data_IF_389995439922
#
_entry.id   IF_389995439922
#
_cell.length_a   1.000
_cell.length_b   1.000
_cell.length_c   1.000
_cell.angle_alpha   90.00
_cell.angle_beta   90.00
_cell.angle_gamma   90.00
#
_symmetry.space_group_name_H-M   'P 1'
#
loop_
_entity.id
_entity.type
_entity.pdbx_description
1 polymer ?
#
# COMPACT_ATOMS: atom_id res chain seq x y z
N UNK A 1 17.92 -17.85 -1.59
CA UNK A 1 18.77 -16.67 -1.75
C UNK A 1 19.12 -16.02 -2.77
N UNK A 2 18.75 -14.84 -3.37
CA UNK A 2 18.60 -14.46 -4.64
C UNK A 2 20.58 -13.60 -4.83
N UNK A 3 20.66 -14.20 -6.19
CA UNK A 3 22.27 -13.87 -6.55
C UNK A 3 22.41 -12.25 -6.89
N UNK A 4 23.33 -11.65 -5.88
CA UNK A 4 23.91 -10.26 -5.92
C UNK A 4 23.65 -9.31 -7.23
N UNK A 5 23.50 -10.29 -8.04
CA UNK A 5 23.46 -9.79 -10.10
C UNK A 5 22.31 -9.68 -10.11
N UNK A 6 21.37 -10.59 -10.10
CA UNK A 6 19.90 -10.91 -10.14
C UNK A 6 19.14 -9.73 -9.15
N UNK A 7 19.62 -9.66 -8.12
CA UNK A 7 18.89 -8.20 -7.11
C UNK A 7 19.86 -6.67 -7.86
N UNK A 8 20.94 -6.42 -8.00
CA UNK A 8 20.75 -5.43 -9.41
C UNK A 8 20.27 -5.04 -10.34
N UNK A 9 19.92 -5.69 -10.88
CA UNK A 9 19.46 -5.92 -12.24
C UNK A 9 18.09 -5.31 -11.96
N UNK A 10 17.46 -6.35 -10.70
CA UNK A 10 15.69 -5.93 -10.33
C UNK A 10 15.79 -4.44 -9.85
N UNK A 11 16.65 -4.06 -9.31
CA UNK A 11 16.62 -2.63 -8.58
C UNK A 11 16.99 -1.54 -10.10
N UNK A 12 17.37 -2.02 -10.96
CA UNK A 12 17.79 -0.85 -12.00
C UNK A 12 16.57 -1.07 -12.78
N UNK A 13 16.24 -2.43 -12.69
CA UNK A 13 14.87 -2.60 -13.54
C UNK A 13 13.23 -1.37 -12.97
N UNK A 14 13.64 -1.31 -11.61
CA UNK A 14 12.92 -0.67 -10.75
C UNK A 14 12.86 0.73 -11.44
N UNK A 15 14.01 1.54 -11.42
CA UNK A 15 14.37 2.75 -11.80
C UNK A 15 14.39 3.16 -12.97
N UNK A 16 14.05 2.21 -13.76
CA UNK A 16 13.84 2.63 -15.17
C UNK A 16 12.49 2.29 -15.73
N UNK A 17 11.79 1.93 -14.54
CA UNK A 17 10.05 2.00 -14.89
C UNK A 17 9.42 3.19 -15.06
N UNK A 18 9.17 3.58 -15.87
CA UNK A 18 7.95 5.25 -15.86
C UNK A 18 7.02 5.09 -15.39
N UNK A 19 6.27 4.02 -15.70
CA UNK A 19 5.32 3.43 -15.34
C UNK A 19 4.50 3.48 -13.42
N UNK A 20 5.85 3.43 -12.59
CA UNK A 20 5.91 3.09 -11.22
C UNK A 20 5.99 5.36 -11.10
N UNK A 21 6.16 5.96 -11.62
CA UNK A 21 6.38 7.28 -11.39
C UNK A 21 5.58 8.42 -12.23
N UNK A 22 4.42 8.12 -13.28
CA UNK A 22 4.09 8.48 -14.33
C UNK A 22 2.63 9.36 -13.92
N UNK A 23 2.38 8.95 -12.37
CA UNK A 23 0.90 9.42 -12.03
C UNK A 23 1.56 10.51 -10.79
N UNK A 24 2.59 10.36 -10.23
CA UNK A 24 2.95 11.42 -8.95
C UNK A 24 4.20 11.95 -9.32
N UNK A 25 4.22 13.20 -8.52
CA UNK A 25 5.49 14.09 -7.92
C UNK A 25 7.03 13.72 -8.10
N UNK A 26 7.75 14.06 -8.60
CA UNK A 26 9.39 13.60 -8.34
C UNK A 26 9.82 13.33 -6.61
N UNK A 27 9.29 13.98 -5.82
CA UNK A 27 9.06 13.97 -4.38
C UNK A 27 8.72 12.35 -4.11
N UNK A 28 7.29 11.96 -4.25
CA UNK A 28 6.18 10.93 -3.89
C UNK A 28 7.25 9.48 -4.82
N UNK A 29 6.79 9.66 -5.72
CA UNK A 29 7.80 8.76 -6.86
C UNK A 29 9.35 8.75 -6.12
N UNK A 30 10.20 9.53 -5.74
CA UNK A 30 11.45 8.87 -5.60
C UNK A 30 11.17 8.20 -3.79
N UNK A 31 9.82 8.86 -2.89
CA UNK A 31 9.79 7.73 -1.66
C UNK A 31 9.18 6.82 -2.18
N UNK A 32 8.12 6.48 -3.24
CA UNK A 32 7.73 5.27 -3.94
C UNK A 32 9.14 3.88 -4.23
N UNK A 33 9.96 4.74 -5.04
CA UNK A 33 10.81 3.86 -5.14
C UNK A 33 11.92 3.23 -4.57
N UNK A 34 12.36 4.00 -3.19
CA UNK A 34 12.61 3.93 -2.14
C UNK A 34 12.61 3.14 -1.52
N UNK A 35 10.86 2.93 -1.35
CA UNK A 35 10.51 1.77 -0.26
C UNK A 35 10.24 0.56 -1.17
N UNK A 36 10.12 0.38 -2.67
CA UNK A 36 10.11 -0.44 -3.32
C UNK A 36 11.45 -1.47 -3.54
N UNK A 37 12.37 -0.57 -3.96
CA UNK A 37 13.84 -1.27 -3.82
C UNK A 37 14.17 -2.01 -2.20
N UNK A 38 13.59 -1.39 -1.10
CA UNK A 38 13.41 -2.68 0.09
C UNK A 38 12.70 -3.47 -0.07
N UNK A 39 11.52 -3.26 -0.45
CA UNK A 39 10.97 -4.77 -0.81
C UNK A 39 11.54 -5.90 -1.80
N UNK A 40 12.49 -5.47 -2.59
CA UNK A 40 12.92 -5.82 -3.25
C UNK A 40 14.28 -6.71 -2.55
N UNK A 41 14.91 -5.97 -1.97
CA UNK A 41 16.10 -6.49 -1.23
C UNK A 41 15.26 -7.77 -0.27
N UNK A 42 14.42 -7.29 0.76
CA UNK A 42 13.92 -8.31 1.59
C UNK A 42 13.54 -9.26 0.70
N UNK A 43 12.78 -9.35 -0.36
CA UNK A 43 12.48 -10.58 -0.71
C UNK A 43 13.68 -11.35 -1.62
N UNK A 44 14.58 -10.35 -1.99
CA UNK A 44 16.07 -11.29 -2.47
C UNK A 44 16.57 -11.73 -1.30
N UNK A 45 16.15 -11.89 0.05
CA UNK A 45 16.80 -12.05 1.19
C UNK A 45 16.23 -13.51 1.77
N UNK A 46 14.81 -13.91 1.37
CA UNK A 46 14.16 -14.52 1.68
C UNK A 46 13.46 -15.86 0.22
N UNK A 47 13.95 -15.37 -0.75
CA UNK A 47 13.61 -15.71 -1.86
C UNK A 47 14.03 -16.61 -2.71
N UNK A 48 14.20 -17.86 -3.32
CA UNK A 48 15.37 -18.01 -4.77
C UNK A 48 15.36 -17.88 -5.78
N UNK A 49 16.48 -17.96 -6.52
CA UNK A 49 16.67 -16.83 -7.61
C UNK A 49 15.34 -17.17 -8.84
N UNK A 50 14.42 -19.02 -8.86
CA UNK A 50 13.92 -19.33 -10.11
C UNK A 50 12.72 -17.95 -9.46
N UNK A 51 12.33 -18.11 -8.21
CA UNK A 51 11.34 -17.55 -7.74
C UNK A 51 10.95 -15.87 -7.47
N UNK A 52 12.08 -15.38 -7.39
CA UNK A 52 12.93 -13.69 -7.24
C UNK A 52 12.18 -12.77 -8.24
N UNK A 53 12.63 -13.40 -10.00
CA UNK A 53 11.95 -12.91 -10.82
C UNK A 53 10.53 -12.52 -10.80
N UNK A 54 9.96 -13.37 -10.69
CA UNK A 54 8.13 -13.46 -10.23
C UNK A 54 7.63 -12.45 -8.87
N UNK A 55 8.09 -12.72 -7.68
CA UNK A 55 8.35 -11.42 -6.76
C UNK A 55 8.72 -10.28 -7.30
N UNK A 56 9.15 -10.06 -7.78
CA UNK A 56 10.08 -8.63 -8.05
C UNK A 56 8.89 -8.07 -9.31
N UNK A 57 8.02 -8.74 -9.65
CA UNK A 57 7.23 -8.04 -10.56
C UNK A 57 5.69 -7.96 -9.85
N UNK A 58 5.81 -8.56 -9.24
CA UNK A 58 4.49 -8.82 -8.04
C UNK A 58 4.59 -7.36 -7.04
N UNK A 59 5.97 -7.24 -6.81
CA UNK A 59 6.36 -5.80 -6.02
C UNK A 59 5.94 -4.44 -7.26
N UNK A 60 6.58 -4.46 -8.26
CA UNK A 60 6.02 -3.29 -9.06
C UNK A 60 4.80 -3.42 -9.56
N UNK A 61 3.81 -4.63 -9.93
CA UNK A 61 2.69 -4.33 -9.66
C UNK A 61 1.54 -3.67 -8.72
N UNK A 62 2.39 -3.95 -7.60
CA UNK A 62 1.89 -3.35 -6.48
C UNK A 62 2.37 -1.99 -6.40
N UNK A 63 3.65 -1.30 -6.79
CA UNK A 63 3.84 -0.24 -6.60
C UNK A 63 2.98 0.95 -7.65
N UNK A 64 2.75 0.01 -9.03
CA UNK A 64 1.90 0.84 -9.76
C UNK A 64 0.45 0.60 -9.37
N UNK A 65 -0.21 0.18 -8.60
CA UNK A 65 -1.32 0.27 -8.19
C UNK A 65 -1.52 1.12 -6.77
N UNK A 66 -0.26 1.65 -6.56
CA UNK A 66 -0.15 2.63 -5.37
C UNK A 66 0.27 3.94 -6.04
N UNK A 67 0.89 4.13 -6.88
CA UNK A 67 1.00 5.06 -7.84
C UNK A 67 -0.38 5.95 -8.22
N UNK A 68 -0.96 4.96 -9.40
CA UNK A 68 -2.59 5.35 -9.73
C UNK A 68 -2.97 5.67 -8.99
N UNK A 69 -3.22 4.82 -7.68
CA UNK A 69 -4.48 5.18 -6.71
C UNK A 69 -3.95 6.55 -5.86
N UNK A 70 -2.73 6.56 -5.75
CA UNK A 70 -2.34 8.31 -4.68
C UNK A 70 -2.18 9.32 -5.92
N UNK A 71 -1.77 9.13 -7.27
CA UNK A 71 -2.27 10.26 -8.27
C UNK A 71 -3.45 10.78 -8.57
N UNK A 72 -4.62 9.77 -8.38
CA UNK A 72 -6.12 10.03 -9.47
C UNK A 72 -7.00 9.95 -7.93
N UNK A 73 -6.38 9.80 -7.03
CA UNK A 73 -7.43 10.52 -5.62
C UNK A 73 -8.16 11.54 -5.03
N UNK A 74 -7.70 12.37 -5.66
CA UNK A 74 -8.50 13.54 -5.27
C UNK A 74 -9.69 13.50 -6.90
N UNK A 75 -9.53 12.88 -8.33
CA UNK A 75 -11.07 12.78 -8.62
C UNK A 75 -11.58 10.96 -8.61
N UNK A 76 -11.54 10.95 -7.56
CA UNK A 76 -11.90 9.47 -7.39
C UNK A 76 -13.33 9.74 -6.01
N UNK A 77 -14.69 8.93 -6.78
CA UNK A 77 -15.36 8.89 -5.45
C UNK A 77 -15.22 7.67 -4.50
N UNK A 78 -16.26 7.65 -3.85
CA UNK A 78 -16.36 6.34 -2.68
C UNK A 78 -16.18 4.86 -3.39
N UNK A 79 -17.08 4.63 -3.69
CA UNK A 79 -17.22 3.63 -4.86
C UNK A 79 -15.53 2.68 -5.51
N UNK A 80 -15.59 3.86 -6.20
CA UNK A 80 -13.72 3.84 -7.39
C UNK A 80 -12.86 3.94 -6.53
N UNK A 81 -12.94 4.69 -5.69
CA UNK A 81 -11.47 4.62 -4.42
C UNK A 81 -11.42 3.35 -4.05
N UNK A 82 -12.56 2.69 -3.35
CA UNK A 82 -12.05 1.12 -2.68
C UNK A 82 -12.23 0.20 -4.14
N UNK A 83 -12.53 0.12 -5.11
CA UNK A 83 -12.13 -0.98 -6.36
C UNK A 83 -10.17 -0.36 -6.56
N UNK A 84 -9.88 0.59 -6.92
CA UNK A 84 -8.56 0.77 -6.52
C UNK A 84 -7.55 0.41 -5.22
N UNK A 85 -8.22 0.71 -4.12
CA UNK A 85 -7.83 0.14 -3.16
C UNK A 85 -7.77 -1.82 -3.45
N UNK A 86 -8.94 -2.23 -3.67
CA UNK A 86 -8.67 -3.78 -3.95
C UNK A 86 -7.96 -3.92 -5.42
N UNK A 87 -7.12 -2.99 -6.32
CA UNK A 87 -6.31 -3.12 -7.12
C UNK A 87 -4.91 -3.15 -6.36
N UNK A 88 -4.84 -2.32 -5.35
CA UNK A 88 -3.17 -2.55 -4.29
C UNK A 88 -3.15 -3.57 -3.56
N UNK A 89 -4.67 -3.88 -2.87
CA UNK A 89 -4.29 -5.32 -1.82
C UNK A 89 -4.44 -6.49 -2.40
N UNK A 90 -4.64 -6.69 -4.17
CA UNK A 90 -4.68 -7.58 -4.43
C UNK A 90 -3.30 -8.26 -4.39
N UNK A 91 -1.88 -7.42 -4.59
CA UNK A 91 -0.92 -8.25 -4.95
C UNK A 91 -0.08 -8.49 -4.00
N UNK A 92 -0.69 -8.20 -2.31
CA UNK A 92 0.08 -7.92 -1.22
C UNK A 92 0.18 -9.42 -1.00
N UNK A 93 -0.39 -10.53 -1.01
CA UNK A 93 -0.09 -11.79 -0.75
C UNK A 93 1.11 -12.45 -1.24
N UNK A 94 0.92 -12.24 -2.52
CA UNK A 94 2.03 -12.37 -3.68
C UNK A 94 3.32 -11.78 -3.47
N UNK A 95 3.17 -10.83 -2.70
CA UNK A 95 5.17 -10.07 -2.56
C UNK A 95 5.49 -10.89 -1.13
N UNK A 96 4.43 -11.78 -0.36
CA UNK A 96 4.86 -11.95 0.97
C UNK A 96 4.38 -11.10 2.05
N UNK A 97 4.02 -10.05 2.17
CA UNK A 97 3.35 -9.21 2.81
C UNK A 97 2.21 -9.49 3.65
N UNK A 98 2.29 -9.19 5.33
CA UNK A 98 0.70 -9.13 5.66
C UNK A 98 -0.19 -8.74 5.20
N UNK A 99 -1.31 -9.36 4.99
CA UNK A 99 -2.55 -9.24 4.03
C UNK A 99 -3.15 -7.99 4.98
N UNK A 100 -3.10 -6.56 4.16
CA UNK A 100 -3.96 -5.83 4.81
C UNK A 100 -5.32 -5.40 4.35
N UNK A 101 -6.46 -5.32 4.51
CA UNK A 101 -7.84 -4.92 4.06
C UNK A 101 -7.66 -3.51 3.40
N UNK A 102 -8.67 -3.39 2.23
CA UNK A 102 -9.16 -2.00 1.83
C UNK A 102 -9.59 -1.06 3.10
N UNK A 103 -10.47 -1.28 3.73
CA UNK A 103 -10.84 -0.91 4.72
C UNK A 103 -9.95 -0.53 5.34
N UNK A 104 -8.86 -1.28 6.14
CA UNK A 104 -7.76 -0.66 6.99
C UNK A 104 -6.81 0.39 5.95
N UNK A 105 -6.69 0.35 5.10
CA UNK A 105 -5.88 1.57 4.24
C UNK A 105 -6.74 2.56 4.38
N UNK A 106 -7.91 2.81 4.02
CA UNK A 106 -8.82 3.79 3.80
C UNK A 106 -8.99 4.37 5.24
N UNK A 107 -9.14 4.13 6.46
CA UNK A 107 -9.31 4.05 8.21
C UNK A 107 -8.00 4.55 7.97
N UNK A 108 -6.79 4.66 7.58
CA UNK A 108 -5.21 5.34 7.72
C UNK A 108 -5.32 6.44 6.68
N UNK A 109 -5.87 6.59 5.72
CA UNK A 109 -6.20 7.78 5.07
C UNK A 109 -6.16 8.81 5.28
N UNK A 110 -5.78 9.86 5.07
CA UNK A 110 -5.90 11.72 5.47
C UNK A 110 -7.45 12.02 4.76
N UNK A 111 -8.02 12.77 5.69
CA UNK A 111 -9.04 13.61 5.00
C UNK A 111 -9.36 14.39 3.37
N UNK A 112 -8.02 15.07 3.37
CA UNK A 112 -7.64 16.14 2.13
C UNK A 112 -7.12 14.55 1.18
N UNK A 113 -7.98 14.86 -0.13
CA UNK A 113 -7.33 13.93 -0.91
C UNK A 113 -6.38 14.48 -2.11
N UNK A 114 -6.46 15.53 -2.52
CA UNK A 114 -5.10 16.21 -3.13
C UNK A 114 -3.76 16.13 -2.34
N UNK A 115 -3.71 16.04 -1.13
CA UNK A 115 -2.05 15.65 -0.61
C UNK A 115 -1.33 14.46 -0.76
N UNK A 116 -1.02 14.35 -2.21
CA UNK A 116 -0.88 13.27 -2.49
C UNK A 116 0.61 12.63 -1.54
N UNK A 117 1.39 13.40 -0.87
CA UNK A 117 2.28 13.21 0.26
C UNK A 117 2.32 12.61 0.92
N UNK A 118 1.17 12.61 1.95
CA UNK A 118 0.09 12.45 2.95
C UNK A 118 -0.65 10.81 2.54
N UNK A 119 -1.06 10.93 1.12
CA UNK A 119 -2.00 9.88 1.07
C UNK A 119 -1.14 8.52 1.06
N UNK A 120 0.37 8.90 0.45
CA UNK A 120 1.33 7.86 0.15
C UNK A 120 1.97 7.00 1.07
N UNK A 121 2.56 8.20 2.08
CA UNK A 121 2.83 8.13 3.54
C UNK A 121 1.78 7.16 4.34
N UNK A 122 0.73 7.79 4.20
CA UNK A 122 -0.74 6.59 4.72
C UNK A 122 -0.18 5.08 4.09
N UNK A 123 -0.55 5.67 3.35
CA UNK A 123 -0.78 3.73 2.28
C UNK A 123 0.70 2.77 2.65
N UNK A 124 1.96 3.28 3.00
CA UNK A 124 3.51 2.78 2.89
C UNK A 124 3.51 2.61 4.32
N UNK A 125 3.18 3.06 5.38
CA UNK A 125 2.72 2.86 6.73
C UNK A 125 1.68 1.85 7.08
N UNK A 126 0.74 1.72 6.69
CA UNK A 126 0.05 0.90 6.20
C UNK A 126 0.41 -0.69 5.97
N UNK A 127 1.13 -0.55 4.71
CA UNK A 127 1.65 -1.90 4.57
C UNK A 127 2.98 -2.30 4.58
N UNK A 128 4.09 -1.34 5.21
CA UNK A 128 4.88 -1.65 6.18
C UNK A 128 4.63 -0.76 7.19
N UNK A 129 3.89 -0.86 8.71
CA UNK A 129 4.60 -0.63 9.44
C UNK A 129 5.66 -0.61 9.90
N UNK A 130 6.12 0.60 9.87
CA UNK A 130 7.30 0.73 10.18
C UNK A 130 7.33 0.85 11.44
N UNK A 131 8.57 -0.45 11.58
CA UNK A 131 8.91 -0.54 13.48
C UNK A 131 10.00 0.50 13.29
N UNK A 132 8.82 1.71 13.54
CA UNK A 132 9.63 2.80 13.97
C UNK A 132 9.61 2.79 15.50
N UNK A 133 10.17 2.48 16.24
CA UNK A 133 10.77 2.22 17.24
C UNK A 133 11.48 1.04 18.29
N UNK A 134 12.17 0.66 17.48
CA UNK A 134 14.06 0.13 17.50
C UNK A 134 14.30 1.69 18.06
N UNK A 135 14.35 2.46 18.78
CA UNK A 135 15.13 3.69 19.60
C UNK A 135 16.45 3.11 19.46
N UNK A 136 17.57 4.32 19.26
CA UNK A 136 18.81 4.00 19.09
C UNK A 136 19.17 4.07 21.32
N UNK A 137 18.61 2.82 21.58
CA UNK A 137 19.48 2.42 22.81
C UNK A 137 20.65 4.10 22.77
N UNK A 138 20.42 4.71 23.31
CA UNK A 138 21.31 6.05 24.19
C UNK A 138 22.50 5.64 24.21
N UNK A 139 23.43 5.52 24.25
CA UNK A 139 24.98 5.14 24.58
C UNK A 139 25.14 4.77 25.88
N UNK A 140 25.18 3.86 26.18
CA UNK A 140 25.53 3.38 27.70
C UNK A 140 27.25 4.35 27.40
N UNK A 141 27.03 5.80 28.07
CA UNK A 141 27.73 6.26 28.72
C UNK A 141 28.15 5.65 29.90
N UNK A 142 29.74 5.16 29.97
CA UNK A 142 30.60 4.78 31.21
C UNK A 142 29.73 6.00 32.55
N UNK A 143 29.37 5.27 33.73
CA UNK A 143 28.73 5.79 34.47
C UNK A 143 30.18 5.81 35.43
N UNK A 144 30.04 7.32 35.46
CA UNK A 144 31.22 7.95 36.26
C UNK A 144 30.74 7.68 37.68
N UNK A 145 31.84 6.95 38.74
CA UNK A 145 31.60 6.55 39.83
C UNK A 145 31.32 7.65 40.91
N UNK A 146 30.08 7.92 41.26
CA UNK A 146 29.87 8.76 42.33
C UNK A 146 28.79 7.93 43.31
N UNK A 147 29.58 7.91 44.70
CA UNK A 147 29.12 6.83 45.92
C UNK A 147 27.80 7.90 46.69
N UNK A 148 26.93 7.15 46.54
CA UNK A 148 25.71 7.61 48.06
C UNK A 148 24.78 6.30 47.62
N UNK A 149 25.23 5.66 48.89
CA UNK A 149 23.99 4.63 49.80
C UNK A 149 21.90 5.41 50.19
N UNK A 150 21.85 3.97 50.80
CA UNK A 150 20.36 4.73 50.16
C UNK A 150 19.68 4.86 51.26
N UNK A 151 18.26 5.86 51.00
CA UNK A 151 17.22 6.13 52.58
C UNK A 151 15.95 5.43 51.95
N UNK A 152 15.41 4.74 52.20
CA UNK A 152 13.95 3.53 52.01
C UNK A 152 12.88 4.37 52.53
N UNK A 153 11.61 4.07 52.78
CA UNK A 153 10.40 4.14 51.77
C UNK A 153 9.21 5.25 52.69
N UNK A 154 8.20 5.83 51.78
CA UNK A 154 7.05 5.61 52.78
C UNK A 154 6.29 6.62 51.94
N UNK A 155 4.93 5.46 52.08
CA UNK A 155 3.32 5.53 52.33
C UNK A 155 2.32 5.77 50.77
N UNK A 156 1.62 5.13 50.60
CA UNK A 156 0.31 4.59 50.72
C UNK A 156 -0.46 6.31 50.15
N UNK A 157 -0.83 6.22 49.01
CA UNK A 157 -2.14 6.77 48.43
C UNK A 157 -3.04 5.39 48.00
N UNK A 158 -4.48 5.55 48.59
CA UNK A 158 -5.49 4.49 48.32
C UNK A 158 -6.29 5.20 47.02
N UNK A 159 -6.52 4.51 45.87
CA UNK A 159 -7.43 4.54 44.80
C UNK A 159 -8.97 4.61 45.20
N UNK A 160 -9.67 5.42 44.66
CA UNK A 160 -11.52 5.14 45.05
C UNK A 160 -11.74 4.72 43.99
N UNK A 161 -13.21 4.14 44.15
CA UNK A 161 -14.05 2.92 43.83
C UNK A 161 -14.30 3.15 42.66
N UNK A 162 -14.63 1.57 41.78
CA UNK A 162 -15.02 1.20 40.41
C UNK A 162 -17.18 1.52 40.73
N UNK A 163 -17.26 2.14 40.01
CA UNK A 163 -18.33 2.81 39.35
C UNK A 163 -18.64 2.79 38.31
N UNK A 164 -18.36 2.80 37.18
CA UNK A 164 -19.13 3.04 35.62
C UNK A 164 -19.62 1.79 34.89
N UNK A 165 -20.66 1.30 35.05
CA UNK A 165 -21.65 0.75 33.96
C UNK A 165 -22.17 1.87 32.97
N UNK A 166 -21.50 1.06 31.35
CA UNK A 166 -22.40 1.85 31.14
C UNK A 166 -23.31 0.94 30.19
N UNK A 167 -24.68 1.73 30.51
CA UNK A 167 -25.37 0.95 29.96
C UNK A 167 -26.03 0.98 28.37
N UNK A 168 -26.17 -0.54 27.71
CA UNK A 168 -26.93 -0.27 26.26
C UNK A 168 -28.28 -0.08 26.74
N UNK A 169 -28.91 0.64 25.65
CA UNK A 169 -30.00 0.57 24.74
C UNK A 169 -30.10 -0.27 23.25
N UNK A 170 -30.63 -1.20 23.77
CA UNK A 170 -31.62 -2.21 22.39
C UNK A 170 -31.80 -1.26 21.68
N UNK A 171 -31.54 -0.92 19.69
CA UNK A 171 -32.61 -1.00 18.55
C UNK A 171 -32.38 -1.47 17.85
N UNK A 172 -32.70 -2.89 17.42
CA UNK A 172 -34.33 -3.12 16.95
C UNK A 172 -34.45 -2.92 15.69
N UNK A 173 -33.95 -3.29 14.76
CA UNK A 173 -35.21 -3.78 13.71
C UNK A 173 -35.46 -2.46 12.79
N UNK A 174 -34.61 -2.57 11.27
CA UNK A 174 -35.09 -2.16 10.19
C UNK A 174 -34.06 -2.60 8.97
N UNK A 175 -34.69 -3.05 8.18
CA UNK A 175 -33.94 -3.93 6.81
C UNK A 175 -34.84 -3.16 6.04
N UNK A 176 -33.85 -2.51 4.84
CA UNK A 176 -34.30 -1.50 3.37
C UNK A 176 -34.91 -2.34 2.94
N UNK A 177 -36.12 -2.17 2.37
CA UNK A 177 -37.35 -2.86 1.56
C UNK A 177 -36.28 -2.34 -0.05
N UNK A 178 -35.71 -3.22 -0.59
CA UNK A 178 -35.57 -2.85 -2.54
C UNK A 178 -36.66 -3.66 -3.09
N UNK A 179 -37.20 -2.33 -3.84
CA UNK A 179 -38.10 -2.57 -4.94
C UNK A 179 -36.93 -3.19 -5.76
N UNK A 180 -37.74 -5.16 -6.52
CA UNK A 180 -36.79 -5.44 -7.41
C UNK A 180 -37.06 -4.84 -9.04
N UNK A 181 -36.12 -4.35 -9.02
CA UNK A 181 -35.92 -3.54 -10.92
C UNK A 181 -35.52 -4.55 -11.77
N UNK A 182 -36.45 -4.63 -12.82
CA UNK A 182 -36.45 -6.05 -13.86
C UNK A 182 -35.36 -5.82 -14.76
N UNK A 183 -34.60 -6.87 -15.24
CA UNK A 183 -33.69 -6.40 -16.22
C UNK A 183 -34.98 -6.43 -17.77
N UNK A 184 -34.24 -5.35 -18.52
CA UNK A 184 -34.84 -5.29 -19.67
C UNK A 184 -33.37 -5.55 -20.82
N UNK A 185 -33.29 -7.18 -21.18
CA UNK A 185 -32.09 -7.05 -21.70
C UNK A 185 -32.70 -6.76 -23.31
N UNK A 186 -32.42 -5.92 -23.50
CA UNK A 186 -33.04 -5.36 -25.53
C UNK A 186 -31.95 -5.51 -26.32
N UNK A 187 -32.09 -6.85 -26.62
CA UNK A 187 -30.91 -7.36 -28.02
C UNK A 187 -31.06 -6.40 -28.98
N UNK A 188 -30.06 -5.54 -29.08
CA UNK A 188 -29.48 -5.02 -30.20
C UNK A 188 -28.06 -5.53 -30.91
N UNK A 189 -28.57 -6.61 -31.66
CA UNK A 189 -27.97 -6.84 -32.77
C UNK A 189 -27.24 -5.55 -33.65
N UNK A 190 -25.83 -5.81 -33.29
CA UNK A 190 -25.28 -4.88 -34.39
C UNK A 190 -23.86 -5.68 -35.26
N UNK A 191 -24.03 -6.49 -35.92
CA UNK A 191 -23.25 -6.87 -37.25
C UNK A 191 -22.33 -5.98 -37.36
N UNK A 192 -21.29 -5.58 -37.43
CA UNK A 192 -19.81 -5.94 -39.07
C UNK A 192 -18.80 -5.40 -38.21
N UNK A 193 -17.35 -6.24 -39.10
CA UNK A 193 -16.39 -5.85 -39.37
C UNK A 193 -16.22 -6.07 -40.50
N UNK A 194 -16.83 -4.61 -41.64
CA UNK A 194 -15.85 -4.38 -42.64
C UNK A 194 -14.20 -4.34 -42.45
N UNK A 195 -13.19 -3.92 -42.66
CA UNK A 195 -12.70 -3.72 -44.31
C UNK A 195 -11.40 -3.82 -44.21
N UNK A 196 -10.36 -5.04 -44.48
CA UNK A 196 -8.78 -5.21 -44.87
C UNK A 196 -8.46 -3.94 -45.73
N UNK A 197 -7.89 -2.84 -45.18
CA UNK A 197 -7.07 -2.12 -45.57
C UNK A 197 -5.94 -2.49 -46.58
N UNK A 198 -5.94 -2.93 -47.72
CA UNK A 198 -4.59 -3.42 -48.85
C UNK A 198 -3.91 -2.10 -48.58
N UNK A 199 -2.38 -2.52 -48.64
CA UNK A 199 -1.46 -1.48 -48.21
C UNK A 199 -0.98 -1.87 -49.86
N UNK A 200 -1.46 -1.24 -50.99
CA UNK A 200 -0.49 -1.12 -52.13
C UNK A 200 1.19 -0.54 -52.18
N UNK A 201 2.01 -1.10 -52.49
CA UNK A 201 3.72 -1.12 -53.28
C UNK A 201 4.50 -0.07 -52.54
N UNK A 202 5.55 -0.98 -51.29
CA UNK A 202 6.83 0.43 -51.18
C UNK A 202 7.40 -0.30 -52.53
N UNK A 203 8.11 0.38 -53.41
CA UNK A 203 9.43 0.58 -53.96
C UNK A 203 10.60 0.79 -53.78
N UNK A 204 11.95 -0.02 -53.51
CA UNK A 204 13.20 -0.05 -52.92
C UNK A 204 13.86 0.49 -54.26
N UNK A 205 13.94 1.56 -54.98
CA UNK A 205 14.77 2.25 -55.69
C UNK A 205 14.81 3.59 -55.41
N UNK A 206 14.85 4.40 -54.54
CA UNK A 206 15.26 6.09 -54.99
C UNK A 206 16.46 6.30 -53.85
#
# INVERSE_FOLDING_TARGET
MASDHKLKEAIQELYESSAVRDDLNDDEAQRLLQWGEQQIRACAATTHDEDFDQQCRYVRQLMKGINRFVGQREFMDGPYEQEQLGNVTKWLPHVGMVPVSEAQIAQNLPPDKSDMGANLTAILNTLTPTQAQAAPTPASAPTEHSPFPPTEPTAHQPFPPADYQPELPNDLTNPPVYPSEQPTDDATDRSQPADPTEYPGYDPDA
#
